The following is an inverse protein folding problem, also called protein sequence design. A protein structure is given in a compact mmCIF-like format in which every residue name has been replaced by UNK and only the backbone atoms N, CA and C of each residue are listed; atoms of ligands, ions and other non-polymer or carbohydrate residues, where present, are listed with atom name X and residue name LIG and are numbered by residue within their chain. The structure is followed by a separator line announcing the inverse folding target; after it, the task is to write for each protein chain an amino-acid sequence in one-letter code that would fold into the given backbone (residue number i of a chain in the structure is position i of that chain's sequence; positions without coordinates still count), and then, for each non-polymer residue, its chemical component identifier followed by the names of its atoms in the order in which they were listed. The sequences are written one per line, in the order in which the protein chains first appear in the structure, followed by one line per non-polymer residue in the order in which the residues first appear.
data_IF_971352287203
#
_entry.id   IF_971352287203
#
_cell.length_a   1.000
_cell.length_b   1.000
_cell.length_c   1.000
_cell.angle_alpha   90.00
_cell.angle_beta   90.00
_cell.angle_gamma   90.00
#
_symmetry.space_group_name_H-M   'P 1'
#
loop_
_entity.id
_entity.type
_entity.pdbx_description
1 polymer ?
#
# COMPACT_ATOMS: atom_id res chain seq x y z
N UNK A 1 48.26 10.29 5.31
CA UNK A 1 47.50 9.74 6.03
C UNK A 1 45.65 10.21 5.36
N UNK A 2 45.37 11.19 5.30
CA UNK A 2 43.98 11.44 4.42
C UNK A 2 43.53 10.72 3.43
N UNK A 3 44.90 10.19 2.43
CA UNK A 3 44.92 9.24 0.88
C UNK A 3 44.14 8.07 1.57
N UNK A 4 44.95 7.67 2.95
CA UNK A 4 44.25 6.26 3.24
C UNK A 4 42.73 6.17 3.60
N UNK A 5 42.61 7.12 4.64
CA UNK A 5 41.31 7.45 4.82
C UNK A 5 40.12 7.02 4.36
N UNK A 6 40.92 8.25 2.96
CA UNK A 6 39.76 8.69 1.90
C UNK A 6 39.94 7.25 1.08
N UNK A 7 40.05 6.17 1.10
CA UNK A 7 40.56 5.37 0.43
C UNK A 7 39.66 4.15 0.89
N UNK A 8 40.18 3.86 2.15
CA UNK A 8 38.85 3.00 3.25
C UNK A 8 37.54 3.68 3.41
N UNK A 9 36.92 4.66 3.45
CA UNK A 9 35.85 5.48 3.01
C UNK A 9 35.14 4.44 1.85
N UNK A 10 35.76 4.91 0.67
CA UNK A 10 34.77 4.66 -0.19
C UNK A 10 34.86 3.24 -0.43
N UNK A 11 36.09 2.13 0.29
CA UNK A 11 35.99 0.57 -0.01
C UNK A 11 34.70 0.34 1.07
N UNK A 12 34.58 1.22 2.17
CA UNK A 12 33.33 1.02 3.11
C UNK A 12 32.03 1.30 2.05
N UNK A 13 32.07 2.29 1.47
CA UNK A 13 30.75 2.87 1.03
C UNK A 13 30.41 1.45 -0.34
N UNK A 14 31.40 1.23 -0.93
CA UNK A 14 31.30 -0.05 -2.22
C UNK A 14 30.81 -1.08 -1.41
N UNK A 15 30.95 -1.35 -0.31
CA UNK A 15 30.71 -2.91 0.03
C UNK A 15 29.36 -2.84 0.97
N UNK A 16 28.92 -1.48 1.21
CA UNK A 16 27.38 -1.67 1.67
C UNK A 16 26.75 -1.34 0.49
N UNK A 17 27.25 -0.71 -0.61
CA UNK A 17 26.05 -0.66 -2.04
C UNK A 17 26.19 -2.31 -2.24
N UNK A 18 27.01 -3.24 -2.12
CA UNK A 18 26.71 -4.56 -2.72
C UNK A 18 25.93 -5.59 -1.30
N UNK A 19 25.73 -4.79 -0.52
CA UNK A 19 24.74 -5.47 0.31
C UNK A 19 23.26 -5.15 0.26
N UNK A 20 22.90 -4.75 -0.77
CA UNK A 20 21.67 -3.83 -0.71
C UNK A 20 21.06 -4.60 -2.14
N UNK A 21 21.35 -6.30 -2.48
CA UNK A 21 20.97 -6.40 -3.15
C UNK A 21 19.74 -7.81 -2.38
N UNK A 22 18.45 -6.92 -2.69
CA UNK A 22 17.34 -7.62 -2.07
C UNK A 22 16.26 -8.05 -3.09
N UNK A 23 15.30 -8.93 -3.27
CA UNK A 23 14.37 -8.62 -4.28
C UNK A 23 13.27 -7.91 -4.10
N UNK A 24 12.94 -6.88 -5.03
CA UNK A 24 12.04 -5.64 -4.78
C UNK A 24 10.06 -6.23 -5.68
N UNK A 25 9.49 -6.20 -5.58
CA UNK A 25 8.54 -6.38 -5.98
C UNK A 25 7.28 -5.68 -5.86
N UNK A 26 6.73 -5.01 -6.99
CA UNK A 26 5.89 -3.37 -6.78
C UNK A 26 4.72 -4.16 -7.62
N UNK A 27 3.58 -4.31 -7.12
CA UNK A 27 2.07 -4.62 -7.69
C UNK A 27 1.87 -3.24 -8.50
N UNK A 28 1.28 -3.75 -9.80
CA UNK A 28 0.64 -2.46 -10.80
C UNK A 28 -0.84 -1.92 -10.08
N UNK A 29 -1.63 -1.50 -10.30
CA UNK A 29 -2.83 -1.46 -9.72
C UNK A 29 -3.79 -2.06 -11.18
N UNK A 30 -4.16 -3.09 -10.21
CA UNK A 30 -5.53 -3.59 -11.05
C UNK A 30 -6.75 -2.98 -11.54
N UNK A 31 -7.41 -3.29 -12.64
CA UNK A 31 -8.48 -2.79 -13.08
C UNK A 31 -9.33 -3.96 -12.43
N UNK A 32 -10.34 -3.95 -12.14
CA UNK A 32 -11.59 -4.66 -11.63
C UNK A 32 -12.35 -4.46 -12.56
N UNK A 33 -12.79 -6.17 -13.37
CA UNK A 33 -14.49 -5.49 -14.15
C UNK A 33 -15.70 -5.00 -13.17
N UNK A 34 -16.18 -4.71 -13.44
CA UNK A 34 -18.01 -4.87 -12.72
C UNK A 34 -18.37 -6.12 -12.26
N UNK A 35 -18.27 -5.95 -11.07
CA UNK A 35 -18.86 -7.30 -10.60
C UNK A 35 -20.71 -7.72 -10.62
N UNK A 36 -20.97 -8.92 -10.89
CA UNK A 36 -22.26 -9.08 -11.86
C UNK A 36 -23.35 -9.03 -10.09
N UNK A 37 -23.55 -7.92 -9.26
CA UNK A 37 -24.40 -8.10 -8.53
C UNK A 37 -25.16 -6.80 -8.22
N UNK A 38 -26.10 -6.95 -6.95
CA UNK A 38 -26.80 -5.99 -7.05
C UNK A 38 -26.37 -4.76 -6.13
N UNK A 39 -26.20 -3.70 -6.23
CA UNK A 39 -25.54 -2.71 -5.24
C UNK A 39 -26.33 -2.68 -3.94
N UNK A 40 -25.73 -2.32 -2.71
CA UNK A 40 -26.52 -2.15 -1.94
C UNK A 40 -27.04 -0.47 -1.82
N UNK A 41 -28.13 -0.71 -1.08
CA UNK A 41 -29.07 0.66 -1.48
C UNK A 41 -28.64 1.73 -0.37
N UNK A 42 -27.70 1.78 -0.02
CA UNK A 42 -27.08 2.94 1.08
C UNK A 42 -25.61 3.94 0.40
N UNK A 43 -25.71 5.24 1.30
CA UNK A 43 -25.08 6.25 0.75
C UNK A 43 -23.47 5.91 1.82
N UNK A 44 -22.22 5.78 1.19
CA UNK A 44 -21.32 5.68 1.98
C UNK A 44 -20.31 6.76 1.65
N UNK A 45 -19.14 6.85 3.21
CA UNK A 45 -18.08 7.79 2.46
C UNK A 45 -17.01 6.52 2.89
N UNK A 46 -16.13 6.53 2.40
CA UNK A 46 -14.54 5.84 2.35
C UNK A 46 -13.51 6.68 2.15
N UNK A 47 -12.80 5.91 3.19
CA UNK A 47 -11.70 6.55 3.73
C UNK A 47 -10.41 5.76 4.09
N UNK A 48 -9.41 5.67 2.84
CA UNK A 48 -8.13 5.10 3.26
C UNK A 48 -7.22 5.66 3.86
N UNK A 49 -6.81 4.85 4.80
CA UNK A 49 -5.85 5.45 5.65
C UNK A 49 -4.76 6.08 5.35
N UNK A 50 -3.54 6.68 5.83
CA UNK A 50 -2.49 7.00 5.08
C UNK A 50 -1.56 6.03 5.08
N UNK A 51 -1.19 5.11 6.38
CA UNK A 51 -0.62 4.22 6.30
C UNK A 51 -1.18 2.50 5.29
N UNK A 52 -2.24 3.01 4.73
CA UNK A 52 -2.85 1.98 3.59
C UNK A 52 -1.93 1.47 2.36
N UNK A 53 -1.33 3.23 1.66
CA UNK A 53 -0.77 3.35 0.62
C UNK A 53 0.37 2.84 1.02
N UNK A 54 0.87 2.73 2.14
CA UNK A 54 2.53 2.49 2.16
C UNK A 54 2.76 1.07 2.82
N UNK A 55 2.00 -0.03 2.34
CA UNK A 55 2.44 -0.78 3.02
C UNK A 55 2.90 -2.20 2.01
N UNK A 56 4.03 -2.52 3.05
CA UNK A 56 5.19 -3.53 2.81
C UNK A 56 5.09 -4.84 3.10
N UNK A 57 4.85 -5.99 2.75
CA UNK A 57 5.29 -7.30 3.07
C UNK A 57 6.46 -7.14 2.63
N UNK A 58 7.16 -7.94 3.86
CA UNK A 58 8.30 -8.63 3.97
C UNK A 58 8.66 -10.42 4.15
N UNK A 59 8.84 -10.63 3.45
CA UNK A 59 9.28 -12.25 3.12
C UNK A 59 10.70 -12.93 3.72
N UNK A 60 11.19 -13.07 4.89
CA UNK A 60 12.41 -13.89 5.21
C UNK A 60 12.20 -15.49 5.25
N UNK A 61 12.74 -15.84 4.55
CA UNK A 61 12.81 -17.43 4.08
C UNK A 61 14.41 -17.69 4.13
N UNK A 62 14.75 -18.54 5.49
CA UNK A 62 15.73 -19.21 5.77
C UNK A 62 16.78 -19.63 4.65
N UNK A 63 18.24 -19.26 3.79
CA UNK A 63 18.72 -19.29 3.42
C UNK A 63 18.06 -19.19 1.71
N UNK A 64 17.17 -18.25 1.20
CA UNK A 64 16.61 -17.70 0.38
C UNK A 64 17.32 -16.05 0.43
N UNK A 65 16.95 -15.54 -0.75
CA UNK A 65 16.73 -13.91 -0.68
C UNK A 65 15.43 -13.42 -0.22
N UNK A 66 15.62 -12.11 1.01
CA UNK A 66 14.76 -11.24 1.36
C UNK A 66 13.69 -10.87 0.44
N UNK A 67 12.26 -11.00 0.32
CA UNK A 67 11.43 -10.77 -0.53
C UNK A 67 11.07 -8.80 0.06
N UNK A 68 11.05 -8.05 -0.86
CA UNK A 68 10.15 -7.19 -0.02
C UNK A 68 8.88 -6.46 -1.19
N UNK A 69 7.72 -6.39 -1.12
CA UNK A 69 6.36 -6.80 -2.22
C UNK A 69 5.57 -5.74 -1.52
N UNK A 70 5.87 -4.45 -2.45
CA UNK A 70 5.03 -3.34 -2.36
C UNK A 70 3.32 -3.28 -2.60
N UNK A 71 2.48 -3.88 -1.84
CA UNK A 71 1.04 -3.75 -2.03
C UNK A 71 -0.18 -2.94 -1.48
N UNK A 72 0.53 -1.48 -0.95
CA UNK A 72 -0.36 -0.69 -0.02
C UNK A 72 -1.04 -0.05 -1.63
N UNK A 73 -0.09 0.61 -2.57
CA UNK A 73 -0.91 1.32 -3.85
C UNK A 73 -2.16 0.02 -4.27
N UNK A 74 -1.34 -0.77 -4.40
CA UNK A 74 -2.39 -1.74 -5.78
C UNK A 74 -3.31 -1.57 -4.96
N UNK A 75 -3.10 -1.92 -3.28
CA UNK A 75 -4.66 -2.43 -2.40
C UNK A 75 -5.51 -1.46 -2.51
N UNK A 76 -4.92 -0.29 -2.28
CA UNK A 76 -5.54 1.05 -1.82
C UNK A 76 -6.80 1.00 -3.47
N UNK A 77 -6.38 1.06 -4.79
CA UNK A 77 -6.95 1.24 -6.00
C UNK A 77 -8.05 0.16 -5.92
N UNK A 78 -7.47 -0.89 -5.62
CA UNK A 78 -8.63 -2.50 -5.85
C UNK A 78 -9.89 -2.01 -5.00
N UNK A 79 -9.53 -1.75 -3.31
CA UNK A 79 -10.75 -1.81 -2.40
C UNK A 79 -11.12 -0.56 -3.08
N UNK A 80 -10.91 0.54 -3.38
CA UNK A 80 -11.64 1.78 -3.93
C UNK A 80 -12.84 1.19 -5.00
N UNK A 81 -11.85 0.86 -6.10
CA UNK A 81 -12.98 0.71 -6.97
C UNK A 81 -13.66 -1.06 -6.29
N UNK A 82 -13.64 -1.51 -6.00
CA UNK A 82 -14.72 -2.75 -5.42
C UNK A 82 -15.47 -1.95 -4.43
N UNK A 83 -15.41 -1.11 -3.47
CA UNK A 83 -16.36 -0.50 -2.41
C UNK A 83 -16.93 0.69 -3.65
N UNK A 84 -16.53 1.39 -4.80
CA UNK A 84 -17.48 1.77 -5.46
C UNK A 84 -18.50 0.85 -6.62
N UNK A 85 -18.26 -0.11 -6.44
CA UNK A 85 -19.15 -1.05 -7.42
C UNK A 85 -19.98 -1.10 -6.57
N UNK A 86 -19.93 -1.72 -5.16
CA UNK A 86 -20.71 -2.29 -3.90
C UNK A 86 -21.59 -1.40 -3.84
N UNK A 87 -21.71 -0.21 -3.70
CA UNK A 87 -22.89 1.09 -3.33
C UNK A 87 -23.63 1.63 -4.07
N UNK A 88 -24.85 2.13 -3.87
CA UNK A 88 -25.06 3.40 -5.06
C UNK A 88 -24.81 4.48 -5.16
N UNK A 89 -24.32 4.99 -3.71
CA UNK A 89 -23.30 6.11 -3.82
C UNK A 89 -22.14 6.29 -3.05
N UNK A 90 -20.82 6.58 -3.32
CA UNK A 90 -19.60 6.29 -2.68
C UNK A 90 -19.55 7.69 -2.44
N UNK A 91 -18.45 8.37 -1.82
CA UNK A 91 -17.95 9.55 -1.74
C UNK A 91 -16.62 9.13 -1.35
N UNK A 92 -15.60 9.15 -1.63
CA UNK A 92 -13.93 9.02 -1.56
C UNK A 92 -13.70 10.33 -0.61
N UNK A 93 -13.37 10.21 0.87
CA UNK A 93 -12.62 10.78 1.91
C UNK A 93 -11.20 11.10 1.69
N UNK A 94 -10.20 12.05 1.97
CA UNK A 94 -9.32 12.27 2.16
C UNK A 94 -8.65 11.59 3.69
N UNK A 95 -7.50 10.92 3.55
CA UNK A 95 -7.39 10.75 5.35
C UNK A 95 -7.58 11.71 6.33
N UNK A 96 -7.11 12.75 6.24
CA UNK A 96 -7.44 13.74 6.59
C UNK A 96 -8.78 15.12 7.00
N UNK A 97 -9.70 14.07 6.37
CA UNK A 97 -10.81 14.88 6.17
C UNK A 97 -11.79 14.81 7.14
N UNK A 98 -12.85 15.72 7.62
CA UNK A 98 -13.55 15.83 8.31
C UNK A 98 -14.96 15.07 8.25
N UNK A 99 -15.20 13.53 8.50
CA UNK A 99 -16.43 13.08 8.35
C UNK A 99 -17.62 13.88 9.02
N UNK A 100 -17.47 14.48 10.21
CA UNK A 100 -18.50 14.79 10.38
C UNK A 100 -19.19 16.08 10.00
N UNK A 101 -20.60 15.89 9.86
CA UNK A 101 -21.54 16.46 9.33
C UNK A 101 -21.41 16.23 8.01
N UNK A 102 -21.12 15.44 7.26
CA UNK A 102 -21.63 14.44 5.93
C UNK A 102 -22.75 13.86 6.13
N UNK A 103 -23.67 14.08 5.09
CA UNK A 103 -24.81 12.90 5.04
C UNK A 103 -24.53 11.48 4.34
N UNK A 104 -24.22 10.54 5.06
CA UNK A 104 -23.79 9.17 4.20
C UNK A 104 -24.40 8.20 5.68
N UNK A 105 -24.74 6.98 5.34
CA UNK A 105 -25.31 5.68 5.97
C UNK A 105 -24.07 5.53 6.94
N UNK A 106 -22.89 5.46 6.08
CA UNK A 106 -21.92 4.68 6.52
C UNK A 106 -20.67 5.37 6.68
N UNK A 107 -19.03 5.33 7.52
CA UNK A 107 -17.97 5.36 7.36
C UNK A 107 -17.46 4.76 6.85
N UNK A 108 -16.75 3.99 6.33
CA UNK A 108 -15.41 2.83 5.62
C UNK A 108 -14.36 3.12 5.82
N UNK A 109 -13.57 2.48 6.84
CA UNK A 109 -11.93 2.86 7.05
C UNK A 109 -11.37 1.40 7.48
N UNK A 110 -10.95 0.97 5.97
CA UNK A 110 -10.61 -0.52 6.04
C UNK A 110 -8.63 -0.43 6.44
N UNK A 111 -7.87 -1.99 7.12
CA UNK A 111 -7.01 -1.82 8.00
C UNK A 111 -6.73 -3.28 6.91
N UNK A 112 -5.12 -3.07 6.77
CA UNK A 112 -4.43 -4.55 6.40
C UNK A 112 -3.36 -4.78 7.45
N UNK A 113 -3.96 -6.12 8.08
CA UNK A 113 -3.53 -6.45 9.05
C UNK A 113 -2.18 -7.65 9.13
N UNK A 114 -2.44 -8.19 7.55
CA UNK A 114 -1.37 -9.61 7.21
C UNK A 114 -1.84 -10.00 5.34
N UNK A 115 -0.50 -10.19 5.11
CA UNK A 115 -0.45 -10.80 3.68
C UNK A 115 -0.30 -12.31 3.94
N UNK A 116 -1.37 -13.07 3.30
CA UNK A 116 -1.09 -14.72 3.54
C UNK A 116 -0.54 -15.15 2.14
#
# INVERSE_FOLDING_TARGET
MVSKLRISLVSISLAALLAACGSNVRLDPPTIPPPNINRIPVTVAVRMPENFESFVHEEEVLGREEWRIDLGRSNAEFFTQLLTFMFDEVTLLQPGDDARGLDFDALIEPSIDAFE
#
